data_IF_245756425301
#
_entry.id   IF_245756425301
#
_cell.length_a   1.000
_cell.length_b   1.000
_cell.length_c   1.000
_cell.angle_alpha   90.00
_cell.angle_beta   90.00
_cell.angle_gamma   90.00
#
_symmetry.space_group_name_H-M   'P 1'
#
loop_
_entity.id
_entity.type
_entity.pdbx_description
1 polymer ?
#
# COMPACT_ATOMS: atom_id res chain seq x y z
N UNK A 1 5.52 -49.97 -49.88
CA UNK A 1 6.00 -49.09 -48.02
C UNK A 1 7.27 -48.53 -48.16
N UNK A 2 7.32 -47.92 -47.98
CA UNK A 2 8.11 -46.61 -47.75
C UNK A 2 7.78 -46.04 -46.26
N UNK A 3 9.32 -46.49 -45.57
CA UNK A 3 9.46 -45.71 -43.85
C UNK A 3 8.97 -44.16 -44.14
N UNK A 4 8.68 -43.95 -43.06
CA UNK A 4 8.37 -42.69 -42.54
C UNK A 4 10.06 -42.53 -41.54
N UNK A 5 11.11 -41.96 -41.71
CA UNK A 5 12.10 -41.01 -41.14
C UNK A 5 12.61 -39.81 -41.56
N UNK A 6 11.25 -38.74 -40.82
CA UNK A 6 11.67 -37.33 -41.16
C UNK A 6 11.25 -36.26 -39.57
N UNK A 7 10.03 -37.20 -38.82
CA UNK A 7 9.64 -36.24 -37.43
C UNK A 7 11.25 -36.56 -36.38
N UNK A 8 11.76 -36.35 -36.17
CA UNK A 8 12.76 -36.76 -34.51
C UNK A 8 14.03 -35.47 -34.43
N UNK A 9 13.69 -34.40 -35.11
CA UNK A 9 14.82 -33.35 -35.02
C UNK A 9 14.05 -32.01 -34.37
N UNK A 10 12.56 -31.51 -34.54
CA UNK A 10 12.06 -30.10 -33.90
C UNK A 10 11.95 -30.31 -32.31
N UNK A 11 11.45 -31.76 -31.71
CA UNK A 11 11.46 -31.69 -30.64
C UNK A 11 12.00 -31.54 -29.33
N UNK A 12 13.54 -31.38 -29.71
CA UNK A 12 14.09 -31.06 -28.03
C UNK A 12 14.32 -29.63 -28.57
N UNK A 13 14.24 -28.85 -29.28
CA UNK A 13 14.49 -27.00 -29.06
C UNK A 13 13.31 -26.15 -28.59
N UNK A 14 11.88 -27.18 -28.97
CA UNK A 14 10.47 -26.61 -28.28
C UNK A 14 10.60 -26.95 -26.80
N UNK A 15 11.36 -27.82 -26.22
CA UNK A 15 11.86 -27.84 -25.05
C UNK A 15 12.36 -27.40 -24.21
N UNK A 16 13.90 -26.70 -24.84
CA UNK A 16 14.30 -25.84 -24.10
C UNK A 16 14.14 -24.33 -24.14
N UNK A 17 13.47 -23.86 -25.33
CA UNK A 17 12.59 -22.76 -25.26
C UNK A 17 11.60 -22.31 -24.11
N UNK A 18 10.84 -23.42 -23.29
CA UNK A 18 9.78 -23.64 -22.38
C UNK A 18 10.50 -23.42 -21.12
N UNK A 19 12.06 -23.78 -21.00
CA UNK A 19 12.63 -23.95 -19.53
C UNK A 19 13.21 -21.92 -19.53
N UNK A 20 13.09 -21.46 -20.31
CA UNK A 20 13.62 -19.94 -20.45
C UNK A 20 13.18 -18.84 -19.93
N UNK A 21 12.32 -19.34 -19.28
CA UNK A 21 11.45 -18.10 -19.06
C UNK A 21 11.11 -18.28 -17.12
N UNK A 22 12.04 -19.28 -16.64
CA UNK A 22 12.28 -19.15 -15.25
C UNK A 22 13.36 -18.39 -14.49
N UNK A 23 13.35 -17.72 -15.51
CA UNK A 23 14.60 -16.18 -14.70
C UNK A 23 14.23 -16.29 -13.04
N UNK A 24 15.15 -16.89 -12.29
CA UNK A 24 15.05 -16.42 -11.24
C UNK A 24 14.71 -14.63 -11.05
N UNK A 25 13.84 -14.66 -9.82
CA UNK A 25 14.10 -13.43 -9.40
C UNK A 25 15.14 -12.85 -8.87
N UNK A 26 16.36 -12.22 -9.11
CA UNK A 26 17.02 -11.53 -7.50
C UNK A 26 16.78 -10.98 -6.61
N UNK A 27 16.39 -11.27 -5.73
CA UNK A 27 15.36 -10.31 -4.49
C UNK A 27 15.94 -9.23 -4.04
N UNK A 28 17.38 -8.86 -4.55
CA UNK A 28 17.68 -7.45 -3.76
C UNK A 28 17.68 -6.28 -4.83
N UNK A 29 16.88 -6.42 -5.90
CA UNK A 29 16.86 -5.39 -6.95
C UNK A 29 15.36 -5.26 -7.30
N UNK A 30 14.20 -5.47 -6.72
CA UNK A 30 13.28 -5.56 -7.31
C UNK A 30 12.74 -3.83 -7.10
N UNK A 31 12.69 -3.42 -7.48
CA UNK A 31 12.20 -1.78 -8.11
C UNK A 31 11.15 -1.85 -8.68
N UNK A 32 10.02 -1.84 -8.05
CA UNK A 32 8.75 -1.48 -8.42
C UNK A 32 8.67 -0.80 -9.82
N UNK A 33 8.12 -1.60 -10.60
CA UNK A 33 8.09 -0.42 -12.08
C UNK A 33 7.29 0.84 -12.32
N UNK A 34 7.81 2.25 -12.47
CA UNK A 34 7.21 3.42 -12.43
C UNK A 34 6.83 3.93 -13.76
N UNK A 35 6.07 3.59 -13.51
CA UNK A 35 5.52 4.52 -15.06
C UNK A 35 5.62 6.13 -15.14
N UNK A 36 6.07 6.76 -15.30
CA UNK A 36 6.79 8.02 -14.97
C UNK A 36 5.65 8.95 -15.94
N UNK A 37 4.90 8.54 -16.99
CA UNK A 37 3.52 9.55 -17.13
C UNK A 37 2.33 9.25 -16.74
N UNK A 38 2.40 8.45 -16.13
CA UNK A 38 0.99 8.33 -15.21
C UNK A 38 1.68 8.80 -13.61
N UNK A 39 2.51 8.75 -13.65
CA UNK A 39 3.35 9.16 -12.20
C UNK A 39 2.97 10.61 -11.85
N UNK A 40 3.35 11.12 -13.40
CA UNK A 40 3.35 12.91 -13.46
C UNK A 40 2.44 13.94 -13.82
N UNK A 41 1.05 12.81 -13.81
CA UNK A 41 -0.12 13.55 -13.62
C UNK A 41 -1.29 13.16 -12.21
N UNK A 42 -0.10 12.90 -11.03
CA UNK A 42 -0.34 13.16 -10.08
C UNK A 42 0.94 14.23 -9.02
N UNK A 43 1.72 14.73 -9.58
CA UNK A 43 2.83 15.53 -8.81
C UNK A 43 2.38 16.14 -8.26
N UNK A 44 1.76 16.74 -7.06
CA UNK A 44 1.54 17.90 -7.07
C UNK A 44 2.88 18.98 -6.03
N UNK A 45 2.82 19.70 -6.06
CA UNK A 45 4.00 20.77 -5.56
C UNK A 45 3.96 20.69 -4.00
N UNK A 46 5.03 20.94 -3.46
CA UNK A 46 5.75 21.12 -1.94
C UNK A 46 4.34 21.99 -1.49
N UNK A 47 4.63 22.90 -1.79
CA UNK A 47 3.70 24.55 -1.43
C UNK A 47 1.88 23.79 -1.51
N UNK A 48 1.72 22.95 -2.69
CA UNK A 48 0.52 22.64 -2.78
C UNK A 48 -0.23 21.80 -1.48
N UNK A 49 0.60 20.82 -1.40
CA UNK A 49 0.97 19.77 -0.16
C UNK A 49 0.25 20.38 1.20
N UNK A 50 1.36 21.66 1.17
CA UNK A 50 1.16 22.52 2.82
C UNK A 50 -0.31 23.00 2.42
N UNK A 51 -0.40 23.71 1.23
CA UNK A 51 -1.48 24.53 1.76
C UNK A 51 -3.03 23.62 1.80
N UNK A 52 -2.84 22.29 1.57
CA UNK A 52 -3.70 21.37 1.51
C UNK A 52 -4.22 20.95 2.73
N UNK A 53 -2.89 20.43 3.31
CA UNK A 53 -3.08 19.82 5.14
C UNK A 53 -3.15 21.10 5.96
N UNK A 54 -2.71 22.42 5.70
CA UNK A 54 -3.06 23.39 6.58
C UNK A 54 -4.15 23.54 6.42
N UNK A 55 -4.87 23.56 4.98
CA UNK A 55 -6.47 23.83 4.84
C UNK A 55 -7.60 22.88 5.79
N UNK A 56 -7.04 21.61 5.42
CA UNK A 56 -7.71 20.82 6.57
C UNK A 56 -8.00 20.49 7.87
N UNK A 57 -6.60 21.18 8.11
CA UNK A 57 -6.18 21.53 10.13
C UNK A 57 -6.90 23.08 10.32
N UNK A 58 -7.04 23.90 9.60
CA UNK A 58 -8.14 24.97 9.80
C UNK A 58 -9.72 24.91 9.60
N UNK A 59 -10.03 24.32 8.50
CA UNK A 59 -10.97 23.65 8.46
C UNK A 59 -11.49 22.68 9.97
N UNK A 60 -11.06 21.71 10.38
CA UNK A 60 -11.00 21.18 11.21
C UNK A 60 -11.42 21.92 12.76
N UNK A 61 -10.62 22.90 13.03
CA UNK A 61 -10.54 23.88 14.18
C UNK A 61 -11.73 24.78 13.95
N UNK A 62 -12.21 24.99 13.08
CA UNK A 62 -13.26 25.99 12.72
C UNK A 62 -14.58 25.46 12.77
N UNK A 63 -14.51 23.76 12.59
CA UNK A 63 -15.65 22.70 12.80
C UNK A 63 -16.07 22.70 14.41
N UNK A 64 -14.81 22.64 14.77
CA UNK A 64 -14.71 22.08 16.23
C UNK A 64 -15.22 24.07 17.04
N UNK A 65 -15.10 24.65 16.61
CA UNK A 65 -15.39 25.63 17.12
C UNK A 65 -16.87 25.75 16.74
N UNK A 66 -17.64 25.26 16.07
CA UNK A 66 -19.45 25.49 16.28
C UNK A 66 -19.55 24.66 16.60
N UNK A 67 -19.40 23.27 17.28
CA UNK A 67 -19.76 22.23 18.05
C UNK A 67 -19.42 22.37 19.80
N UNK A 68 -20.29 21.87 20.12
CA UNK A 68 -20.41 22.17 21.84
C UNK A 68 -19.01 21.09 22.34
N UNK A 69 -18.45 22.05 23.52
CA UNK A 69 -17.55 20.92 24.04
C UNK A 69 -16.24 20.81 23.27
N UNK A 70 -15.43 19.65 23.32
CA UNK A 70 -14.89 18.87 22.56
C UNK A 70 -15.30 17.76 21.72
N UNK A 71 -16.07 17.67 21.09
CA UNK A 71 -16.86 16.97 20.18
C UNK A 71 -15.98 15.98 19.16
N UNK A 72 -15.60 16.66 18.05
CA UNK A 72 -14.61 16.15 17.37
C UNK A 72 -13.48 15.36 18.20
N UNK A 73 -12.76 15.98 19.38
CA UNK A 73 -11.25 15.06 19.42
C UNK A 73 -12.45 13.72 20.35
N UNK A 74 -13.40 13.91 21.14
CA UNK A 74 -13.61 12.98 21.44
C UNK A 74 -14.88 11.80 20.97
N UNK A 75 -15.29 11.75 19.87
CA UNK A 75 -15.89 11.19 18.71
C UNK A 75 -15.41 10.83 17.83
N UNK A 76 -14.48 11.30 17.49
CA UNK A 76 -13.76 10.70 16.24
C UNK A 76 -12.69 10.47 16.36
N UNK A 77 -12.09 11.95 17.10
CA UNK A 77 -10.21 11.96 17.33
C UNK A 77 -9.27 12.36 15.97
N UNK A 78 -9.78 12.70 15.19
CA UNK A 78 -9.00 12.72 13.47
C UNK A 78 -7.60 13.06 13.72
N UNK A 79 -6.76 11.98 12.80
CA UNK A 79 -5.85 12.78 12.96
C UNK A 79 -5.49 13.21 11.49
N UNK A 80 -4.33 14.14 12.16
CA UNK A 80 -3.82 15.49 11.13
C UNK A 80 -2.79 14.65 10.00
N UNK A 81 -2.15 13.45 10.56
CA UNK A 81 -1.84 12.32 9.36
C UNK A 81 -1.12 11.24 10.16
N UNK A 82 -1.49 10.38 9.32
CA UNK A 82 -0.48 8.71 9.87
C UNK A 82 0.90 8.29 8.46
N UNK A 83 1.48 7.40 9.34
CA UNK A 83 2.66 7.20 7.95
C UNK A 83 2.69 5.65 8.40
N UNK A 84 2.47 4.65 7.04
CA UNK A 84 2.52 4.08 6.63
C UNK A 84 3.81 3.32 6.49
N UNK A 85 4.50 1.92 7.06
CA UNK A 85 5.84 1.48 6.69
C UNK A 85 5.76 0.78 5.25
N UNK A 86 6.82 1.30 4.58
CA UNK A 86 6.99 1.23 3.32
C UNK A 86 6.80 -0.64 3.13
N UNK A 87 7.15 -1.31 3.74
CA UNK A 87 7.13 -2.55 3.36
C UNK A 87 5.21 -3.01 3.54
N UNK A 88 4.57 -2.37 3.97
CA UNK A 88 3.36 -2.12 4.07
C UNK A 88 2.54 -1.82 2.60
N UNK A 89 3.11 -0.20 2.23
CA UNK A 89 2.74 -0.13 0.66
C UNK A 89 3.50 -1.03 0.00
N UNK A 90 4.48 -1.90 -0.19
CA UNK A 90 4.78 -2.93 -1.19
C UNK A 90 4.05 -4.00 -0.95
N UNK A 91 3.91 -4.51 0.26
CA UNK A 91 2.49 -5.67 -0.16
C UNK A 91 1.50 -5.62 -0.99
N UNK A 92 1.05 -4.13 -0.67
CA UNK A 92 -0.12 -3.76 -1.24
C UNK A 92 -0.60 -3.49 -3.11
N UNK A 93 0.95 -2.99 -3.08
CA UNK A 93 1.59 -2.68 -4.70
C UNK A 93 2.05 -4.37 -5.50
N UNK A 94 2.18 -5.04 -4.63
CA UNK A 94 2.88 -6.87 -4.89
C UNK A 94 1.25 -7.50 -5.10
N UNK A 95 0.07 -7.07 -4.30
CA UNK A 95 -1.08 -8.02 -4.75
C UNK A 95 -1.39 -8.14 -6.20
N UNK A 96 -1.44 -9.57 -6.91
CA UNK A 96 -1.79 -9.71 -8.23
C UNK A 96 -3.37 -8.68 -8.87
N UNK A 97 -2.61 -8.04 -9.19
CA UNK A 97 -3.92 -7.26 -10.33
C UNK A 97 -3.52 -5.66 -10.21
N UNK A 98 -2.64 -5.33 -8.72
CA UNK A 98 -2.99 -3.84 -7.89
C UNK A 98 -2.53 -2.77 -9.36
N UNK A 99 -2.89 -1.53 -9.18
CA UNK A 99 -3.37 -0.81 -10.43
C UNK A 99 -3.07 0.66 -9.20
N UNK A 100 -3.12 0.51 -7.86
CA UNK A 100 -3.10 1.22 -6.82
C UNK A 100 -3.56 0.76 -5.70
N UNK A 101 -3.63 2.12 -4.49
CA UNK A 101 -4.20 2.01 -3.56
C UNK A 101 -5.25 2.92 -3.05
N UNK A 102 -6.12 2.57 -2.33
CA UNK A 102 -7.12 3.58 -1.77
C UNK A 102 -7.24 3.71 -0.52
N UNK A 103 -7.40 4.18 0.27
CA UNK A 103 -7.57 4.83 1.48
C UNK A 103 -8.77 5.20 2.38
N UNK A 104 -9.61 4.62 3.17
CA UNK A 104 -10.87 4.89 3.74
C UNK A 104 -10.13 5.21 5.27
N UNK A 105 -11.28 5.84 5.70
CA UNK A 105 -11.45 6.27 7.17
C UNK A 105 -12.24 4.83 7.80
N UNK A 106 -11.32 4.62 8.26
CA UNK A 106 -12.09 3.37 9.90
C UNK A 106 -12.52 4.18 11.02
N UNK A 107 -12.91 3.57 12.02
CA UNK A 107 -13.28 4.01 13.18
C UNK A 107 -12.62 2.52 14.13
N UNK A 108 -11.85 2.90 15.11
CA UNK A 108 -11.55 1.60 16.11
C UNK A 108 -12.56 1.86 17.41
N UNK A 109 -12.05 0.41 18.08
CA UNK A 109 -12.70 0.56 19.25
C UNK A 109 -12.80 1.51 20.21
N UNK A 110 -11.77 2.01 20.16
CA UNK A 110 -11.51 3.30 21.34
C UNK A 110 -11.81 4.54 20.54
N UNK A 111 -12.91 4.70 19.06
CA UNK A 111 -13.37 5.58 18.65
C UNK A 111 -12.67 6.60 18.19
N UNK A 112 -11.34 5.90 17.69
CA UNK A 112 -10.36 6.98 17.08
C UNK A 112 -10.45 6.59 15.40
N UNK A 113 -10.38 7.51 14.33
CA UNK A 113 -10.50 7.49 13.63
C UNK A 113 -9.06 7.13 12.54
N UNK A 114 -9.20 6.27 11.86
CA UNK A 114 -7.83 5.62 11.66
C UNK A 114 -7.86 5.24 9.71
N UNK A 115 -7.01 5.09 9.56
CA UNK A 115 -6.42 5.07 7.57
C UNK A 115 -6.67 3.59 7.44
N UNK A 116 -7.29 3.05 7.03
CA UNK A 116 -7.49 1.75 6.18
C UNK A 116 -7.10 1.65 4.83
N UNK A 117 -6.10 0.79 4.07
CA UNK A 117 -5.19 0.45 2.71
C UNK A 117 -6.11 -0.46 2.27
N UNK A 118 -6.64 -0.33 1.25
CA UNK A 118 -6.67 -1.61 0.13
C UNK A 118 -6.19 -1.16 -1.09
N UNK A 119 -5.43 -2.65 -1.64
CA UNK A 119 -5.32 -2.55 -3.31
C UNK A 119 -6.19 -1.95 -4.36
N UNK A 120 -6.25 -1.61 -5.12
CA UNK A 120 -7.68 -1.80 -6.24
C UNK A 120 -7.09 -2.08 -7.64
N UNK A 121 -8.01 -2.10 -8.15
CA UNK A 121 -7.26 -2.78 -9.90
C UNK A 121 -7.57 -1.68 -10.48
N UNK A 122 -7.59 -1.82 -11.94
CA UNK A 122 -7.48 -0.60 -13.06
C UNK A 122 -8.77 -0.39 -13.18
N UNK A 123 -10.13 -1.29 -13.09
CA UNK A 123 -10.90 -0.61 -12.95
C UNK A 123 -11.78 0.10 -11.71
N UNK A 124 -10.53 0.34 -10.80
CA UNK A 124 -10.64 1.13 -9.46
C UNK A 124 -11.45 0.20 -8.41
N UNK A 125 -11.57 -1.59 -8.64
CA UNK A 125 -12.50 -2.07 -7.50
C UNK A 125 -11.32 -2.44 -6.78
N UNK A 126 -11.91 -2.54 -5.30
CA UNK A 126 -11.20 -3.09 -4.13
C UNK A 126 -10.81 -4.70 -4.65
N UNK A 127 -9.41 -5.10 -4.60
CA UNK A 127 -8.49 -6.48 -4.46
C UNK A 127 -8.64 -6.67 -3.15
N UNK A 128 -10.27 -8.26 -2.70
CA UNK A 128 -9.74 -8.48 -1.38
C UNK A 128 -8.87 -9.92 -1.68
N UNK A 129 -7.80 -9.75 -0.50
CA UNK A 129 -6.79 -11.10 -0.88
C UNK A 129 -5.90 -10.71 0.30
N UNK A 130 -4.94 -12.18 0.43
CA UNK A 130 -3.91 -12.02 1.57
C UNK A 130 -2.78 -11.27 1.04
N UNK A 131 -2.42 -10.52 1.49
CA UNK A 131 -1.33 -9.71 1.88
C UNK A 131 0.00 -10.15 2.24
N UNK A 132 -0.02 -10.45 3.37
CA UNK A 132 1.37 -11.35 4.00
C UNK A 132 0.72 -12.46 4.47
N UNK A 133 1.68 -13.73 3.89
CA UNK A 133 1.20 -14.76 4.66
C UNK A 133 2.27 -14.86 5.99
N UNK A 134 1.16 -15.75 6.72
CA UNK A 134 1.69 -16.06 7.81
C UNK A 134 3.19 -17.24 8.34
N UNK A 135 3.73 -17.69 7.50
CA UNK A 135 4.45 -18.79 7.49
C UNK A 135 5.69 -18.09 8.39
N UNK A 136 6.02 -16.77 8.77
CA UNK A 136 6.88 -16.56 9.52
C UNK A 136 6.08 -15.32 10.19
N UNK A 137 5.98 -16.06 11.23
CA UNK A 137 5.73 -14.93 13.19
C UNK A 137 6.84 -14.67 13.03
N UNK A 138 7.36 -13.79 12.55
CA UNK A 138 8.56 -12.43 12.70
C UNK A 138 8.07 -11.89 14.50
N UNK A 139 8.36 -12.30 15.70
CA UNK A 139 8.10 -11.74 17.01
C UNK A 139 9.18 -10.71 16.45
N UNK A 140 9.18 -9.34 16.18
CA UNK A 140 10.17 -8.13 16.60
C UNK A 140 9.60 -7.57 17.52
N UNK A 141 10.30 -7.20 18.56
CA UNK A 141 10.32 -6.74 19.82
C UNK A 141 9.87 -5.32 19.66
N UNK A 142 8.73 -4.61 20.20
CA UNK A 142 8.75 -3.21 19.96
C UNK A 142 7.42 -2.85 18.90
N UNK A 143 7.33 -4.19 17.94
CA UNK A 143 5.99 -4.04 17.09
C UNK A 143 4.84 -4.52 17.35
N UNK A 144 3.25 -4.00 17.45
CA UNK A 144 2.09 -4.60 17.75
C UNK A 144 1.96 -5.44 16.46
N UNK A 145 1.57 -6.95 16.58
CA UNK A 145 1.25 -7.27 15.52
C UNK A 145 -0.25 -7.11 15.16
N UNK A 146 -0.36 -7.18 13.86
CA UNK A 146 -1.45 -6.63 13.22
C UNK A 146 -2.64 -7.95 12.96
N UNK A 147 -3.11 -8.41 13.82
CA UNK A 147 -3.51 -9.33 13.48
C UNK A 147 -5.33 -9.41 12.71
N UNK A 148 -5.10 -9.77 11.24
CA UNK A 148 -6.48 -9.88 10.45
C UNK A 148 -6.80 -11.19 10.89
N UNK A 149 -8.23 -11.41 11.25
CA UNK A 149 -9.06 -11.99 11.61
C UNK A 149 -9.26 -12.94 9.95
N UNK A 150 -9.09 -13.58 9.36
CA UNK A 150 -9.21 -14.22 8.03
C UNK A 150 -8.20 -13.81 7.09
N UNK A 151 -8.53 -14.80 6.08
CA UNK A 151 -8.00 -14.79 5.33
C UNK A 151 -7.44 -13.96 4.53
N UNK A 152 -8.51 -12.74 4.18
CA UNK A 152 -8.42 -11.50 3.28
C UNK A 152 -7.73 -10.20 4.66
N UNK A 153 -7.20 -9.86 3.76
CA UNK A 153 -5.85 -8.05 4.54
C UNK A 153 -6.40 -7.24 4.27
N UNK A 154 -6.28 -6.33 5.31
CA UNK A 154 -5.88 -4.82 4.43
C UNK A 154 -4.37 -4.51 5.56
N UNK A 155 -4.28 -3.21 5.15
CA UNK A 155 -3.40 -2.63 5.97
C UNK A 155 -4.14 -1.23 6.80
N UNK A 156 -3.83 -1.57 8.09
CA UNK A 156 -4.16 -0.53 9.34
C UNK A 156 -3.24 -0.73 10.12
N UNK A 157 -2.28 0.04 10.61
CA UNK A 157 -1.62 0.49 11.60
C UNK A 157 -0.63 1.72 11.15
N UNK A 158 -1.38 2.71 10.79
CA UNK A 158 -0.24 4.19 10.29
C UNK A 158 -0.13 4.98 12.00
N UNK A 159 1.70 4.94 12.20
CA UNK A 159 1.81 5.75 12.97
C UNK A 159 1.10 7.03 13.15
N UNK A 160 0.43 8.02 13.92
CA UNK A 160 0.04 9.28 13.52
C UNK A 160 1.25 9.61 13.97
N UNK A 161 1.01 11.05 13.26
CA UNK A 161 2.12 11.95 13.48
C UNK A 161 2.64 12.40 15.03
N UNK A 162 3.72 12.51 15.64
CA UNK A 162 3.83 13.16 16.77
C UNK A 162 3.10 14.52 16.65
N UNK A 163 3.14 15.20 17.70
CA UNK A 163 2.60 16.68 18.18
C UNK A 163 3.47 17.28 17.77
N UNK A 164 4.79 16.96 17.37
CA UNK A 164 5.94 17.46 17.11
C UNK A 164 6.31 16.74 15.67
N UNK A 165 5.53 16.96 14.78
CA UNK A 165 6.49 16.49 13.29
C UNK A 165 7.82 17.08 13.32
N UNK A 166 8.46 17.13 13.36
CA UNK A 166 9.46 18.04 12.91
C UNK A 166 10.45 17.77 11.54
N UNK A 167 10.69 18.87 11.16
CA UNK A 167 10.45 19.86 9.78
C UNK A 167 11.61 18.35 8.87
N UNK A 168 10.66 17.93 8.03
CA UNK A 168 11.16 16.91 6.59
C UNK A 168 12.97 17.39 6.60
N UNK A 169 13.51 16.70 7.06
CA UNK A 169 15.12 16.39 6.57
C UNK A 169 15.16 16.23 5.39
N UNK A 170 15.21 17.53 4.43
CA UNK A 170 15.38 17.88 3.07
C UNK A 170 16.93 16.68 2.34
N UNK A 171 16.55 16.19 1.08
CA UNK A 171 17.45 15.58 1.43
C UNK A 171 18.60 16.44 0.41
N UNK A 172 20.25 16.08 0.65
CA UNK A 172 21.30 17.11 0.51
C UNK A 172 21.34 16.49 -1.22
#
# INVERSE_FOLDING_TARGET
MKHHKSIRIFTPVLLLLCFSRCTPRNPDNFKIPLDKARASRHVISLQEAENLTNGFQRGKKELQARLQGNYLDSAFNLPDAEMFNRDAIAALLNAKGADGIRIYLGRDEKGQVRLVLLPVDRKGNDIHTTLVSRETALNVPGIQSANAQGNLQAMESGQRCPPLCKDVVQPK
#
